data_IF_882450686753
#
_entry.id   IF_882450686753
#
_cell.length_a   1.000
_cell.length_b   1.000
_cell.length_c   1.000
_cell.angle_alpha   90.00
_cell.angle_beta   90.00
_cell.angle_gamma   90.00
#
_symmetry.space_group_name_H-M   'P 1'
#
loop_
_entity.id
_entity.type
_entity.pdbx_description
1 polymer ?
#
# COMPACT_ATOMS: atom_id res chain seq x y z
N UNK A 1 10.11 3.93 -3.42
CA UNK A 1 8.85 3.93 -2.40
C UNK A 1 9.28 3.61 -1.20
N UNK A 2 8.59 4.92 -0.60
CA UNK A 2 8.69 4.93 0.85
C UNK A 2 7.82 4.01 1.89
N UNK A 3 8.56 3.07 2.91
CA UNK A 3 7.81 2.41 4.08
C UNK A 3 7.68 3.25 4.86
N UNK A 4 6.59 3.06 5.86
CA UNK A 4 6.20 2.96 7.27
C UNK A 4 6.68 1.90 7.91
N UNK A 5 7.62 2.42 8.98
CA UNK A 5 8.10 1.77 9.86
C UNK A 5 7.02 0.56 11.13
N UNK A 6 6.32 1.64 11.09
CA UNK A 6 4.85 0.46 12.13
C UNK A 6 3.98 -0.03 11.67
N UNK A 7 3.57 0.30 10.36
CA UNK A 7 2.42 -0.33 9.83
C UNK A 7 2.67 -1.09 8.61
N UNK A 8 3.94 -0.93 7.60
CA UNK A 8 4.74 -1.05 6.18
C UNK A 8 3.91 -0.56 5.31
N UNK A 9 3.02 0.35 5.37
CA UNK A 9 2.24 0.99 4.06
C UNK A 9 3.02 1.64 3.30
N UNK A 10 2.71 1.53 1.78
CA UNK A 10 3.78 2.19 0.72
C UNK A 10 3.47 3.37 0.26
N UNK A 11 4.35 4.45 -0.12
CA UNK A 11 4.36 6.01 -0.74
C UNK A 11 4.98 5.68 -1.64
N UNK A 12 4.66 6.79 -2.72
CA UNK A 12 5.40 6.96 -3.64
C UNK A 12 6.12 8.04 -3.64
N UNK A 13 5.98 9.12 -2.45
CA UNK A 13 6.99 10.70 -1.81
C UNK A 13 6.95 10.26 -0.38
N UNK A 14 8.22 11.14 0.46
CA UNK A 14 8.07 10.99 1.51
C UNK A 14 7.47 11.94 2.69
N UNK A 15 6.66 13.07 1.60
CA UNK A 15 5.96 14.06 1.94
C UNK A 15 4.36 13.02 2.46
N UNK A 16 3.77 12.52 1.53
CA UNK A 16 2.73 11.10 2.00
C UNK A 16 2.99 10.51 3.15
N UNK A 17 3.88 9.96 3.10
CA UNK A 17 4.56 8.94 4.51
C UNK A 17 4.79 9.73 5.70
N UNK A 18 5.10 11.22 5.78
CA UNK A 18 5.43 11.94 6.69
C UNK A 18 3.82 12.61 7.38
N UNK A 19 3.24 12.52 6.54
CA UNK A 19 1.73 12.94 6.74
C UNK A 19 0.77 11.65 7.62
N UNK A 20 1.53 10.31 6.66
CA UNK A 20 0.98 9.20 6.99
C UNK A 20 0.91 9.17 8.85
N UNK A 21 2.56 9.08 9.02
CA UNK A 21 2.70 9.15 10.91
C UNK A 21 2.04 10.10 11.31
N UNK A 22 1.85 11.22 10.82
CA UNK A 22 0.97 12.06 11.63
C UNK A 22 -0.52 11.93 11.90
N UNK A 23 -0.98 11.87 10.88
CA UNK A 23 -2.47 11.25 10.99
C UNK A 23 -2.81 9.81 11.33
N UNK A 24 -2.30 9.26 11.72
CA UNK A 24 -2.51 7.20 11.80
C UNK A 24 -1.47 7.27 12.87
N UNK A 25 -0.10 7.58 13.09
CA UNK A 25 0.43 6.92 14.33
C UNK A 25 0.59 8.04 15.29
N UNK A 26 -0.29 9.07 15.39
CA UNK A 26 0.38 9.92 16.40
C UNK A 26 1.94 10.44 16.31
N UNK A 27 2.19 11.37 15.00
CA UNK A 27 3.79 11.57 15.24
C UNK A 27 4.36 12.22 17.00
N UNK A 28 3.61 12.42 17.19
CA UNK A 28 3.84 12.94 18.98
C UNK A 28 4.34 11.60 19.68
N UNK A 29 3.62 10.55 19.53
CA UNK A 29 3.74 9.18 20.53
C UNK A 29 5.17 8.81 19.97
N UNK A 30 5.62 8.69 18.84
CA UNK A 30 6.78 8.59 18.25
C UNK A 30 7.97 8.67 18.71
N UNK A 31 8.80 7.90 19.45
CA UNK A 31 10.23 8.08 20.04
C UNK A 31 11.27 7.60 19.21
N UNK A 32 11.39 6.63 18.28
CA UNK A 32 12.26 6.01 17.45
C UNK A 32 11.43 6.30 16.07
N UNK A 33 12.26 6.64 15.32
CA UNK A 33 11.96 7.20 13.36
C UNK A 33 12.70 5.73 12.99
N UNK A 34 12.17 4.99 12.22
CA UNK A 34 13.18 3.93 11.40
C UNK A 34 13.03 4.53 9.99
N UNK A 35 14.09 4.52 9.09
CA UNK A 35 13.94 4.20 7.23
C UNK A 35 14.36 3.17 6.94
N UNK A 36 13.09 2.88 6.20
CA UNK A 36 13.04 1.60 5.98
C UNK A 36 13.18 1.25 4.22
N UNK A 37 13.63 2.35 4.15
CA UNK A 37 14.55 2.59 2.57
C UNK A 37 15.43 1.86 1.99
N UNK A 38 15.46 0.81 1.03
CA UNK A 38 16.48 -0.20 0.35
C UNK A 38 17.77 0.57 1.17
N UNK A 39 18.86 -0.35 1.74
CA UNK A 39 20.14 -0.21 1.83
C UNK A 39 20.20 0.98 3.13
N UNK A 40 19.55 2.03 4.00
CA UNK A 40 19.34 2.86 4.57
C UNK A 40 19.14 1.87 6.01
N UNK A 41 18.18 1.83 6.47
CA UNK A 41 17.73 1.03 8.08
C UNK A 41 18.47 1.82 9.11
N UNK A 42 17.95 2.98 8.96
CA UNK A 42 18.78 4.16 9.60
C UNK A 42 17.59 4.42 11.14
N UNK A 43 18.08 4.90 12.19
CA UNK A 43 16.80 5.32 13.27
C UNK A 43 17.42 6.61 13.60
N UNK A 44 16.32 7.27 13.86
CA UNK A 44 16.68 8.44 14.77
C UNK A 44 15.85 8.90 16.39
N UNK A 45 16.22 9.89 16.59
CA UNK A 45 15.67 10.22 18.28
C UNK A 45 14.61 11.37 18.09
N UNK A 46 13.99 12.20 17.12
CA UNK A 46 13.86 12.67 16.91
C UNK A 46 13.07 13.16 15.43
N UNK A 47 11.88 13.65 15.24
CA UNK A 47 11.07 13.69 14.11
C UNK A 47 11.53 14.58 12.84
N UNK A 48 12.59 16.09 13.47
CA UNK A 48 12.98 16.72 12.49
C UNK A 48 14.33 15.78 11.67
N UNK A 49 15.01 15.27 12.39
CA UNK A 49 16.28 14.55 11.88
C UNK A 49 16.10 13.78 11.02
N UNK A 50 14.72 12.59 11.10
CA UNK A 50 14.06 11.92 10.39
C UNK A 50 14.01 12.73 8.72
N UNK A 51 12.78 13.98 9.43
CA UNK A 51 12.20 14.37 7.86
C UNK A 51 13.23 14.80 7.12
N UNK A 52 14.51 15.37 7.61
CA UNK A 52 15.92 15.83 7.04
C UNK A 52 16.52 14.78 6.26
N UNK A 53 16.16 13.50 6.91
CA UNK A 53 16.93 12.59 6.49
C UNK A 53 16.01 11.90 5.36
N UNK A 54 14.55 11.49 5.49
CA UNK A 54 14.03 10.81 4.27
C UNK A 54 14.05 11.33 3.04
N UNK A 55 13.71 12.97 3.22
CA UNK A 55 13.93 14.44 1.66
C UNK A 55 15.51 13.36 1.08
N UNK A 56 16.38 13.04 1.43
CA UNK A 56 17.41 13.14 0.93
C UNK A 56 17.50 12.30 -0.32
N UNK A 57 16.35 10.75 0.60
CA UNK A 57 16.49 9.92 -0.73
C UNK A 57 15.84 10.25 -2.00
N UNK A 58 15.16 11.37 -1.78
CA UNK A 58 14.91 11.62 -3.70
C UNK A 58 15.85 12.11 -4.49
N UNK A 59 17.33 13.11 -3.66
CA UNK A 59 18.42 13.24 -4.28
C UNK A 59 19.37 11.62 -4.81
N UNK A 60 19.28 10.98 -4.00
CA UNK A 60 19.88 9.53 -4.89
C UNK A 60 19.69 8.82 -5.46
N UNK A 61 17.99 8.28 -5.67
CA UNK A 61 17.69 8.49 -7.06
C UNK A 61 17.44 9.14 -8.54
N UNK A 62 18.40 10.22 -8.11
CA UNK A 62 18.41 10.80 -9.73
C UNK A 62 19.42 11.00 -9.85
N UNK A 63 19.98 10.03 -9.26
CA UNK A 63 22.02 9.98 -9.18
C UNK A 63 22.35 8.56 -9.78
N UNK A 64 21.60 7.84 -9.99
CA UNK A 64 21.79 6.25 -10.37
C UNK A 64 21.37 5.86 -11.87
N UNK A 65 21.09 6.78 -12.35
CA UNK A 65 20.58 6.90 -13.94
C UNK A 65 22.04 7.34 -14.72
N UNK A 66 22.94 6.51 -15.53
CA UNK A 66 23.82 7.09 -16.52
C UNK A 66 25.32 6.35 -15.12
N UNK A 67 26.06 5.24 -15.49
CA UNK A 67 27.31 4.91 -15.89
C UNK A 67 27.50 3.79 -16.27
N UNK A 68 26.81 3.35 -17.38
CA UNK A 68 27.36 2.53 -18.29
C UNK A 68 27.91 2.76 -19.32
N UNK A 69 29.42 3.04 -19.27
CA UNK A 69 30.05 3.58 -20.40
C UNK A 69 30.24 2.17 -21.35
N UNK A 70 29.34 1.80 -22.17
CA UNK A 70 30.02 1.02 -23.19
C UNK A 70 30.98 1.48 -23.98
N UNK A 71 32.26 1.00 -24.18
CA UNK A 71 33.08 1.63 -25.05
C UNK A 71 32.73 0.83 -26.24
N UNK A 72 32.68 0.97 -27.37
CA UNK A 72 32.37 -0.28 -28.28
C UNK A 72 33.61 0.52 -29.68
N UNK A 73 34.82 -0.82 -29.27
CA UNK A 73 35.56 -0.78 -30.26
C UNK A 73 35.47 -1.86 -31.26
N UNK A 74 35.48 -1.84 -32.31
CA UNK A 74 35.24 -2.07 -33.45
C UNK A 74 36.68 -3.51 -33.84
N UNK A 75 36.42 -4.45 -34.25
CA UNK A 75 36.98 -5.64 -34.83
C UNK A 75 36.29 -6.86 -34.82
N UNK A 76 35.88 -7.61 -35.80
CA UNK A 76 36.11 -8.83 -36.23
C UNK A 76 37.17 -9.04 -37.10
N UNK A 77 37.57 -10.31 -38.04
CA UNK A 77 37.25 -11.46 -37.54
C UNK A 77 37.81 -13.00 -36.62
N UNK A 78 38.05 -14.24 -36.54
CA UNK A 78 37.94 -15.55 -37.37
C UNK A 78 37.80 -16.67 -36.54
N UNK A 79 36.70 -17.13 -37.03
CA UNK A 79 36.67 -18.81 -37.02
C UNK A 79 37.71 -19.81 -36.24
N UNK A 80 36.67 -20.87 -35.50
CA UNK A 80 36.66 -22.29 -35.28
C UNK A 80 37.53 -22.74 -34.16
N UNK A 81 37.40 -23.43 -33.04
CA UNK A 81 36.62 -24.93 -32.97
C UNK A 81 35.84 -25.22 -31.18
N UNK A 82 35.20 -26.33 -31.99
CA UNK A 82 34.19 -27.21 -30.55
C UNK A 82 35.63 -28.06 -30.04
N UNK A 83 35.09 -27.99 -28.48
CA UNK A 83 35.15 -29.32 -27.94
C UNK A 83 34.10 -29.73 -26.92
N UNK A 84 33.18 -30.53 -26.88
CA UNK A 84 32.48 -30.87 -25.75
C UNK A 84 33.05 -32.06 -25.05
N UNK A 85 32.47 -32.07 -23.67
CA UNK A 85 32.54 -32.75 -23.21
C UNK A 85 31.43 -33.24 -21.79
N UNK A 86 30.05 -34.00 -22.02
CA UNK A 86 29.21 -33.87 -20.93
C UNK A 86 29.61 -34.20 -19.24
N UNK A 87 28.55 -33.61 -19.12
CA UNK A 87 27.77 -34.14 -17.22
C UNK A 87 26.34 -34.31 -17.26
N UNK A 88 25.62 -34.67 -17.86
CA UNK A 88 24.06 -35.14 -16.86
C UNK A 88 23.90 -34.76 -15.47
N UNK A 89 23.13 -34.59 -14.90
CA UNK A 89 21.90 -34.46 -15.09
C UNK A 89 21.07 -33.53 -14.31
N UNK A 90 19.72 -32.97 -14.78
CA UNK A 90 18.36 -33.17 -15.10
C UNK A 90 17.52 -32.47 -13.63
N UNK A 91 16.93 -31.88 -13.51
CA UNK A 91 15.29 -31.06 -13.19
C UNK A 91 15.08 -32.21 -11.70
N UNK A 92 14.18 -31.04 -11.05
CA UNK A 92 13.06 -30.17 -10.78
C UNK A 92 13.02 -28.97 -10.59
N UNK A 93 12.47 -27.82 -11.32
CA UNK A 93 12.02 -26.79 -10.58
C UNK A 93 10.71 -26.58 -10.00
N UNK A 94 10.43 -27.37 -8.97
CA UNK A 94 9.04 -26.75 -8.15
C UNK A 94 9.15 -25.55 -7.85
N UNK A 95 8.50 -24.83 -8.67
CA UNK A 95 8.12 -23.28 -8.64
C UNK A 95 6.86 -23.71 -7.62
N UNK A 96 7.37 -23.92 -6.35
CA UNK A 96 5.77 -23.28 -5.53
C UNK A 96 4.89 -22.53 -6.35
N UNK A 97 3.62 -23.09 -7.33
CA UNK A 97 3.02 -22.54 -7.14
C UNK A 97 1.77 -22.67 -5.69
N UNK A 98 2.05 -22.25 -4.84
CA UNK A 98 0.99 -21.89 -3.88
C UNK A 98 0.28 -20.93 -4.32
N UNK A 99 -0.96 -21.46 -5.44
CA UNK A 99 -1.70 -20.65 -5.39
C UNK A 99 -2.47 -20.59 -4.12
N UNK A 100 -1.95 -19.20 -3.31
CA UNK A 100 -2.63 -18.87 -2.32
C UNK A 100 -4.39 -18.63 -2.36
N UNK A 101 -5.14 -19.67 -2.24
CA UNK A 101 -6.60 -19.45 -2.03
C UNK A 101 -6.84 -18.50 -0.95
N UNK A 102 -6.72 -17.48 -1.34
CA UNK A 102 -7.08 -15.60 -0.52
C UNK A 102 -8.38 -16.32 0.48
N UNK A 103 -8.46 -16.90 1.37
CA UNK A 103 -9.47 -16.41 2.13
C UNK A 103 -10.17 -15.15 2.68
N UNK A 104 -11.09 -15.26 1.69
CA UNK A 104 -11.85 -13.61 2.49
C UNK A 104 -12.14 -13.62 3.97
N UNK A 105 -11.98 -12.50 4.48
CA UNK A 105 -11.94 -11.80 6.20
C UNK A 105 -12.24 -11.05 5.92
N UNK A 106 -13.63 -10.87 7.01
CA UNK A 106 -13.65 -9.23 7.26
C UNK A 106 -12.33 -8.37 7.79
N UNK A 107 -11.54 -9.23 8.71
CA UNK A 107 -10.29 -9.03 9.30
C UNK A 107 -9.64 -8.06 7.84
N UNK A 108 -9.45 -9.04 6.81
CA UNK A 108 -8.37 -9.21 5.99
C UNK A 108 -8.88 -7.26 4.82
N UNK A 109 -10.05 -7.70 4.76
CA UNK A 109 -10.82 -6.38 3.93
C UNK A 109 -10.73 -5.35 4.83
N UNK A 110 -10.86 -5.00 6.03
CA UNK A 110 -11.16 -4.04 7.05
C UNK A 110 -9.10 -3.39 6.97
N UNK A 111 -8.47 -4.03 6.92
CA UNK A 111 -7.12 -3.87 6.90
C UNK A 111 -6.69 -3.41 5.72
N UNK A 112 -7.19 -4.13 4.24
CA UNK A 112 -6.95 -3.22 2.75
C UNK A 112 -7.80 -2.26 2.50
N UNK A 113 -8.95 -1.92 3.23
CA UNK A 113 -9.51 -0.78 3.12
C UNK A 113 -8.94 0.83 3.89
N UNK A 114 -8.49 0.15 5.03
CA UNK A 114 -8.33 1.21 6.17
C UNK A 114 -6.59 1.73 5.45
N UNK A 115 -6.04 0.88 5.06
CA UNK A 115 -4.48 1.00 4.35
C UNK A 115 -4.77 1.93 2.65
N UNK A 116 -5.90 1.80 2.16
CA UNK A 116 -5.94 2.47 1.40
C UNK A 116 -6.38 3.86 1.24
N UNK A 117 -7.21 3.60 2.21
CA UNK A 117 -8.21 5.04 2.64
C UNK A 117 -6.93 5.60 3.49
N UNK A 118 -6.62 5.73 3.82
CA UNK A 118 -5.03 6.30 4.89
C UNK A 118 -4.21 6.58 3.37
N UNK A 119 -3.48 6.12 1.97
CA UNK A 119 -3.23 6.18 1.31
C UNK A 119 -3.64 7.27 0.55
N UNK A 120 -5.30 7.43 0.22
CA UNK A 120 -5.67 8.52 -0.31
C UNK A 120 -5.74 9.75 0.41
N UNK A 121 -6.19 9.97 1.67
CA UNK A 121 -6.03 11.00 2.70
C UNK A 121 -4.67 11.33 2.92
N UNK A 122 -3.75 10.98 3.00
CA UNK A 122 -2.18 11.31 3.28
C UNK A 122 -1.64 12.24 1.65
N UNK A 123 -2.75 11.35 0.73
CA UNK A 123 -2.13 12.16 -0.90
C UNK A 123 -3.11 13.46 -0.86
N UNK A 124 -4.30 13.35 -0.37
CA UNK A 124 -5.00 14.93 -0.08
C UNK A 124 -4.26 15.80 0.32
N UNK A 125 -3.75 15.43 2.14
CA UNK A 125 -3.57 16.15 2.89
C UNK A 125 -1.90 16.84 2.63
N UNK A 126 -0.62 16.28 1.63
CA UNK A 126 0.38 16.48 1.37
C UNK A 126 0.11 17.32 0.05
N UNK A 127 -1.12 17.88 -0.24
CA UNK A 127 -1.20 18.55 -1.65
C UNK A 127 -1.58 19.95 -0.97
N UNK A 128 -0.05 20.67 -1.03
CA UNK A 128 -0.89 22.02 -0.65
C UNK A 128 -1.46 23.16 -1.71
N UNK A 129 -2.24 22.47 -2.18
CA UNK A 129 -2.74 22.88 -3.40
C UNK A 129 -4.28 23.02 -3.01
N UNK A 130 -4.51 21.98 -2.07
CA UNK A 130 -5.98 21.05 -1.28
C UNK A 130 -6.03 22.36 -0.10
N UNK A 131 -6.61 23.02 0.58
CA UNK A 131 -6.74 23.77 1.99
C UNK A 131 -7.00 22.23 2.71
N UNK A 132 -6.66 22.08 4.23
CA UNK A 132 -7.37 20.96 4.64
C UNK A 132 -8.99 20.84 4.92
N UNK A 133 -9.49 22.31 5.09
CA UNK A 133 -10.82 21.81 5.15
C UNK A 133 -11.53 21.61 3.86
N UNK A 134 -10.71 21.83 3.05
CA UNK A 134 -11.32 20.92 1.65
C UNK A 134 -11.34 19.38 1.40
N UNK A 135 -10.03 19.21 2.18
CA UNK A 135 -9.86 17.53 2.77
C UNK A 135 -11.00 16.95 3.01
N UNK A 136 -11.20 17.32 4.32
CA UNK A 136 -12.59 16.96 4.92
C UNK A 136 -13.80 17.33 4.21
N UNK A 137 -14.22 18.00 3.73
CA UNK A 137 -15.42 18.11 2.69
C UNK A 137 -14.92 16.86 1.22
N UNK A 138 -13.86 16.81 0.88
CA UNK A 138 -14.12 15.49 -0.33
C UNK A 138 -13.83 14.16 0.75
N UNK A 139 -13.72 13.79 2.03
CA UNK A 139 -13.82 12.71 2.37
C UNK A 139 -15.67 12.60 3.06
N UNK A 140 -16.25 13.38 2.93
CA UNK A 140 -17.57 13.63 3.37
C UNK A 140 -18.23 13.37 1.70
N UNK A 141 -17.78 13.91 0.97
CA UNK A 141 -18.55 13.79 -0.39
C UNK A 141 -18.46 12.49 -0.56
N UNK A 142 -17.24 11.76 -0.91
CA UNK A 142 -16.62 10.77 -1.38
C UNK A 142 -17.40 9.48 -0.40
N UNK A 143 -17.99 9.44 0.96
CA UNK A 143 -18.43 8.64 2.07
C UNK A 143 -19.56 8.67 1.45
N UNK A 144 -20.56 10.12 1.38
CA UNK A 144 -21.85 10.35 0.86
C UNK A 144 -22.26 9.01 -0.13
N UNK A 145 -21.68 9.98 -1.09
CA UNK A 145 -21.32 9.00 -2.93
C UNK A 145 -21.67 6.73 -2.47
N UNK A 146 -20.58 6.63 -1.61
CA UNK A 146 -20.56 5.71 -1.17
C UNK A 146 -21.80 5.17 -0.60
N UNK A 147 -21.77 5.43 0.68
CA UNK A 147 -22.96 5.33 1.15
C UNK A 147 -24.29 5.09 0.42
N UNK A 148 -24.54 6.41 -0.32
CA UNK A 148 -25.61 6.08 -1.51
C UNK A 148 -25.65 4.97 -2.54
N UNK A 149 -24.87 4.50 -3.08
CA UNK A 149 -24.98 3.38 -3.64
C UNK A 149 -24.92 1.99 -2.56
N UNK A 150 -24.11 1.87 -1.66
CA UNK A 150 -24.50 0.64 -0.50
C UNK A 150 -25.58 0.58 0.10
N UNK A 151 -26.17 1.70 0.26
CA UNK A 151 -27.29 1.20 0.74
C UNK A 151 -28.52 0.25 0.23
N UNK A 152 -28.55 0.69 -0.68
CA UNK A 152 -29.77 -0.38 -1.73
C UNK A 152 -28.89 -1.59 -2.19
N UNK A 153 -27.87 -2.02 -2.03
CA UNK A 153 -27.26 -3.47 -2.07
C UNK A 153 -27.08 -3.92 -0.81
N UNK A 154 -26.90 -3.56 0.12
CA UNK A 154 -27.11 -3.56 1.39
C UNK A 154 -28.69 -4.33 1.56
N UNK A 155 -29.76 -3.78 1.51
CA UNK A 155 -30.78 -3.98 2.07
C UNK A 155 -31.24 -5.40 0.66
N UNK A 156 -30.70 -5.47 -0.07
CA UNK A 156 -31.02 -6.90 -1.17
C UNK A 156 -30.49 -7.64 -0.31
N UNK A 157 -29.07 -7.65 0.21
CA UNK A 157 -28.41 -8.56 0.50
C UNK A 157 -29.18 -8.87 1.86
N UNK A 158 -29.49 -8.10 3.26
CA UNK A 158 -30.36 -8.60 3.34
C UNK A 158 -31.59 -9.15 3.56
N UNK A 159 -32.51 -8.97 2.88
CA UNK A 159 -33.62 -9.77 2.08
C UNK A 159 -33.19 -11.09 1.56
N UNK A 160 -31.85 -10.85 1.37
CA UNK A 160 -31.68 -12.64 0.64
C UNK A 160 -31.39 -13.43 2.13
N UNK A 161 -30.26 -12.63 2.92
CA UNK A 161 -30.05 -13.58 4.42
C UNK A 161 -31.75 -13.85 4.80
N UNK A 162 -32.57 -12.83 4.89
CA UNK A 162 -33.84 -13.42 5.71
C UNK A 162 -34.81 -14.42 5.14
N UNK A 163 -34.43 -14.83 3.49
CA UNK A 163 -35.37 -15.73 3.11
C UNK A 163 -34.38 -16.76 2.43
N UNK A 164 -33.49 -16.93 3.17
CA UNK A 164 -32.68 -18.01 2.82
C UNK A 164 -32.49 -18.86 4.08
N UNK A 165 -32.77 -20.51 4.24
CA UNK A 165 -32.72 -21.24 5.14
C UNK A 165 -31.12 -22.49 4.93
N UNK A 166 -30.12 -21.56 4.11
CA UNK A 166 -28.88 -22.77 4.30
C UNK A 166 -27.95 -21.75 4.65
N UNK A 167 -27.15 -22.26 5.69
CA UNK A 167 -26.36 -21.73 7.06
C UNK A 167 -25.32 -20.84 6.62
N UNK A 168 -24.87 -22.01 5.61
CA UNK A 168 -23.55 -21.79 4.57
C UNK A 168 -23.38 -20.38 3.83
N UNK A 169 -24.76 -20.43 2.95
CA UNK A 169 -24.67 -19.09 2.30
C UNK A 169 -25.43 -18.02 3.07
N UNK A 170 -26.15 -18.10 4.25
CA UNK A 170 -26.25 -16.82 5.08
C UNK A 170 -25.19 -16.54 5.65
N UNK A 171 -23.93 -17.26 6.26
CA UNK A 171 -22.90 -16.74 6.67
C UNK A 171 -22.22 -16.27 5.44
N UNK A 172 -22.15 -16.52 4.11
CA UNK A 172 -21.34 -15.81 3.46
C UNK A 172 -21.53 -14.80 3.06
N UNK A 173 -23.39 -14.28 2.91
CA UNK A 173 -23.79 -13.39 2.48
C UNK A 173 -23.56 -12.18 3.85
N UNK A 174 -23.74 -12.56 5.01
CA UNK A 174 -23.06 -12.08 6.26
C UNK A 174 -22.03 -11.59 6.16
N UNK A 175 -21.02 -11.86 5.70
CA UNK A 175 -19.68 -11.61 5.76
C UNK A 175 -19.77 -10.75 4.89
N UNK A 176 -20.27 -10.99 3.43
CA UNK A 176 -20.00 -9.93 2.60
C UNK A 176 -21.15 -8.46 2.89
N UNK A 177 -22.30 -8.35 3.30
CA UNK A 177 -23.17 -7.40 3.79
C UNK A 177 -22.27 -6.37 5.09
N UNK A 178 -21.17 -7.45 5.98
CA UNK A 178 -20.68 -6.32 7.14
C UNK A 178 -19.12 -5.93 5.94
N UNK A 179 -18.71 -6.40 5.05
CA UNK A 179 -17.72 -5.81 4.02
C UNK A 179 -18.36 -4.92 3.73
N UNK A 180 -19.55 -4.76 3.12
CA UNK A 180 -19.60 -3.02 2.69
C UNK A 180 -20.81 -2.49 4.06
N UNK A 181 -20.78 -2.71 5.26
CA UNK A 181 -20.81 -1.81 6.27
C UNK A 181 -19.47 -1.26 6.60
N UNK A 182 -18.40 -2.15 6.55
CA UNK A 182 -17.32 -1.49 6.58
C UNK A 182 -16.70 -0.24 5.89
N UNK A 183 -17.24 -0.57 4.01
CA UNK A 183 -17.15 0.55 3.29
C UNK A 183 -17.12 1.40 3.45
N UNK A 184 -18.42 1.39 3.73
CA UNK A 184 -19.93 2.26 4.57
C UNK A 184 -19.15 3.51 5.58
N UNK A 185 -18.17 3.38 5.91
CA UNK A 185 -17.28 3.87 7.30
C UNK A 185 -15.63 4.25 6.79
N UNK A 186 -15.42 4.36 5.65
CA UNK A 186 -13.58 3.70 4.75
C UNK A 186 -13.12 5.19 6.11
N UNK A 187 -13.75 6.10 6.37
CA UNK A 187 -12.85 7.51 6.48
C UNK A 187 -13.35 7.94 7.85
N UNK A 188 -14.10 7.30 8.43
CA UNK A 188 -14.75 7.83 10.03
C UNK A 188 -13.55 8.00 10.83
N UNK A 189 -12.34 7.36 11.22
CA UNK A 189 -11.33 6.87 11.75
C UNK A 189 -10.00 8.34 11.47
N UNK A 190 -10.33 8.69 10.00
CA UNK A 190 -9.49 9.09 9.57
C UNK A 190 -10.35 11.20 9.15
N UNK A 191 -11.46 11.15 9.79
CA UNK A 191 -12.13 12.49 9.91
C UNK A 191 -11.78 13.22 11.02
N UNK A 192 -11.02 14.63 10.67
CA UNK A 192 -10.23 15.02 11.78
C UNK A 192 -10.66 16.31 12.22
N UNK A 193 -11.14 16.73 13.74
CA UNK A 193 -11.34 17.90 13.83
C UNK A 193 -10.06 18.45 14.26
N UNK A 194 -8.74 17.90 14.26
CA UNK A 194 -7.28 18.40 15.22
C UNK A 194 -6.58 17.89 14.26
N UNK A 195 -6.60 18.74 13.09
CA UNK A 195 -4.97 19.22 11.99
C UNK A 195 -5.28 20.52 12.12
#
# INVERSE_FOLDING_TARGET
MFKCFLCESQFEVSSHLLIHLNIYHDLNSITIFECKQLNCFRSFGSIDSFKKHINSHTLVTNNIAINQQINVDKHSPTIITNIDINSEETVDNIQDNLECTYFFTLENFKNILQKNAIKLVSKWYSNSAIPRKMVQILLDDVQNFNDSILINIKDKIQNMIQNNNYVDTVKDLTLVLNSLETLSHSFDSLKTEHF
#
